data_IF_506452075118
#
_entry.id   IF_506452075118
#
_cell.length_a   1.000
_cell.length_b   1.000
_cell.length_c   1.000
_cell.angle_alpha   90.00
_cell.angle_beta   90.00
_cell.angle_gamma   90.00
#
_symmetry.space_group_name_H-M   'P 1'
#
loop_
_entity.id
_entity.type
_entity.pdbx_description
1 polymer ?
#
# COMPACT_ATOMS: atom_id res chain seq x y z
N UNK A 1 28.11 21.56 22.47
CA UNK A 1 27.96 21.43 23.85
C UNK A 1 26.55 21.41 24.30
N UNK A 2 25.55 20.78 24.99
CA UNK A 2 26.03 19.24 25.20
C UNK A 2 25.27 17.81 25.06
N UNK A 3 26.15 16.76 24.76
CA UNK A 3 25.29 15.61 24.36
C UNK A 3 24.74 14.78 25.70
N UNK A 4 23.36 14.59 25.79
CA UNK A 4 23.41 13.92 26.62
C UNK A 4 22.98 12.15 26.14
N UNK A 5 23.91 11.30 26.13
CA UNK A 5 24.01 9.87 25.52
C UNK A 5 23.45 8.92 26.92
N UNK A 6 22.01 8.34 26.45
CA UNK A 6 21.62 7.16 27.09
C UNK A 6 21.86 6.21 26.44
N UNK A 7 22.88 5.35 26.83
CA UNK A 7 23.05 4.37 25.21
C UNK A 7 22.02 2.99 26.34
N UNK A 8 21.44 2.58 25.79
CA UNK A 8 20.14 1.52 25.88
C UNK A 8 20.68 0.30 24.77
N UNK A 9 20.72 -0.72 25.26
CA UNK A 9 21.03 -2.01 24.58
C UNK A 9 21.03 -2.61 23.66
N UNK A 10 21.85 -3.01 22.96
CA UNK A 10 22.26 -3.71 21.84
C UNK A 10 20.44 -4.93 21.13
N UNK A 11 20.03 -4.54 20.62
CA UNK A 11 18.88 -4.88 19.66
C UNK A 11 18.32 -3.99 19.40
N UNK A 12 17.86 -4.05 17.89
CA UNK A 12 16.83 -2.61 17.43
C UNK A 12 16.92 -0.96 17.30
N UNK A 13 17.88 -0.88 16.97
CA UNK A 13 17.73 0.90 16.89
C UNK A 13 16.34 1.11 15.84
N UNK A 14 15.32 0.99 16.38
CA UNK A 14 14.18 2.25 16.04
C UNK A 14 14.80 3.31 15.12
N UNK A 15 15.41 4.03 13.90
CA UNK A 15 15.84 5.03 13.44
C UNK A 15 14.03 6.11 13.35
N UNK A 16 13.92 6.65 14.62
CA UNK A 16 13.69 7.95 14.69
C UNK A 16 13.68 8.88 13.47
N UNK A 17 13.88 8.53 12.02
CA UNK A 17 13.72 9.39 11.14
C UNK A 17 11.93 10.59 11.37
N UNK A 18 12.23 11.27 11.62
CA UNK A 18 11.25 12.86 11.60
C UNK A 18 11.14 12.82 10.00
N UNK A 19 10.43 12.27 8.99
CA UNK A 19 9.83 12.13 7.89
C UNK A 19 9.13 12.86 7.91
N UNK A 20 8.68 13.79 7.07
CA UNK A 20 7.37 14.49 6.94
C UNK A 20 6.10 13.95 6.64
N UNK A 21 5.41 14.53 7.37
CA UNK A 21 3.70 12.96 7.51
C UNK A 21 3.15 12.81 6.60
N UNK A 22 3.52 12.81 5.66
CA UNK A 22 2.81 12.60 4.01
C UNK A 22 2.71 10.92 3.58
N UNK A 23 4.13 10.88 3.66
CA UNK A 23 4.76 9.66 3.25
C UNK A 23 4.60 8.16 3.90
N UNK A 24 4.36 8.06 5.06
CA UNK A 24 4.68 7.12 6.10
C UNK A 24 3.47 5.93 5.63
N UNK A 25 2.30 5.84 5.25
CA UNK A 25 1.33 4.72 5.31
C UNK A 25 1.99 4.07 3.80
N UNK A 26 2.16 4.77 2.56
CA UNK A 26 2.58 4.26 1.75
C UNK A 26 3.79 3.45 1.50
N UNK A 27 4.67 3.93 2.16
CA UNK A 27 6.06 3.54 2.54
C UNK A 27 5.89 2.31 3.56
N UNK A 28 5.16 2.04 4.38
CA UNK A 28 5.11 0.90 5.45
C UNK A 28 4.44 0.26 4.85
N UNK A 29 3.36 0.46 3.85
CA UNK A 29 2.74 -0.56 3.35
C UNK A 29 3.02 -1.30 2.09
N UNK A 30 4.29 -0.45 1.42
CA UNK A 30 5.37 -1.28 0.22
C UNK A 30 6.80 -2.11 1.50
N UNK A 31 6.50 -1.74 2.55
CA UNK A 31 7.68 -2.53 3.38
C UNK A 31 6.93 -3.79 3.90
N UNK A 32 5.69 -3.73 4.01
CA UNK A 32 5.03 -4.91 4.61
C UNK A 32 4.62 -5.91 3.33
N UNK A 33 4.36 -5.40 1.94
CA UNK A 33 4.21 -6.21 0.84
C UNK A 33 5.75 -6.30 -0.06
N UNK A 34 6.63 -5.95 0.28
CA UNK A 34 7.81 -6.28 -0.21
C UNK A 34 8.51 -7.75 0.38
N UNK A 35 8.15 -8.20 1.62
CA UNK A 35 8.34 -9.21 2.35
C UNK A 35 7.58 -10.38 1.48
N UNK A 36 7.56 -10.38 -0.15
CA UNK A 36 7.64 -10.95 -1.13
C UNK A 36 5.95 -11.77 -1.28
N UNK A 37 5.04 -10.44 -0.72
CA UNK A 37 3.79 -10.88 -1.08
C UNK A 37 3.49 -10.03 -3.03
N UNK A 38 3.33 -10.58 -3.60
CA UNK A 38 2.77 -9.89 -5.20
C UNK A 38 1.50 -9.54 -4.89
N UNK A 39 1.73 -8.24 -4.48
CA UNK A 39 -0.06 -7.20 -4.07
C UNK A 39 -0.56 -7.08 -5.87
N UNK A 40 -1.40 -6.32 -5.79
CA UNK A 40 -2.18 -6.04 -7.15
C UNK A 40 -1.51 -4.75 -7.66
N UNK A 41 -1.31 -3.73 -6.92
CA UNK A 41 -0.35 -2.69 -7.59
C UNK A 41 1.20 -2.74 -8.50
N UNK A 42 1.77 -3.84 -7.67
CA UNK A 42 3.05 -4.43 -8.08
C UNK A 42 2.80 -5.22 -9.09
N UNK A 43 1.60 -6.28 -9.10
CA UNK A 43 1.70 -7.05 -10.77
C UNK A 43 0.98 -5.98 -11.84
N UNK A 44 0.33 -4.76 -11.06
CA UNK A 44 -0.07 -4.14 -12.30
C UNK A 44 1.51 -3.25 -12.96
N UNK A 45 2.04 -2.59 -11.82
CA UNK A 45 3.08 -2.14 -12.36
C UNK A 45 4.74 -2.80 -13.21
N UNK A 46 4.18 -3.88 -13.02
CA UNK A 46 5.29 -4.70 -13.49
C UNK A 46 4.82 -5.33 -15.26
N UNK A 47 3.22 -5.44 -15.54
CA UNK A 47 2.77 -5.62 -16.59
C UNK A 47 2.70 -4.40 -17.39
N UNK A 48 2.87 -3.01 -17.10
CA UNK A 48 2.71 -1.58 -17.57
C UNK A 48 3.90 -1.00 -17.52
N UNK A 49 4.87 -1.26 -16.84
CA UNK A 49 6.40 -0.52 -16.82
C UNK A 49 6.71 -1.41 -17.79
N UNK A 50 8.35 -1.03 -17.97
CA UNK A 50 9.25 -0.71 -18.80
C UNK A 50 9.95 -2.45 -18.11
N UNK A 51 10.45 -3.24 -19.16
CA UNK A 51 11.26 -4.47 -18.78
C UNK A 51 12.47 -4.53 -17.80
N UNK A 52 12.77 -3.48 -17.91
CA UNK A 52 14.14 -3.42 -16.44
C UNK A 52 13.46 -3.12 -15.22
N UNK A 53 11.60 -1.87 -15.39
CA UNK A 53 10.76 -2.14 -14.06
C UNK A 53 10.27 -3.06 -13.88
N UNK A 54 10.03 -4.25 -14.34
CA UNK A 54 9.23 -5.41 -14.92
C UNK A 54 10.27 -6.99 -13.98
N UNK A 55 11.94 -6.84 -14.50
CA UNK A 55 12.36 -7.51 -13.82
C UNK A 55 12.76 -7.09 -12.51
N UNK A 56 12.78 -5.44 -12.21
CA UNK A 56 13.39 -5.21 -10.78
C UNK A 56 12.56 -5.67 -10.05
N UNK A 57 10.88 -5.39 -10.49
CA UNK A 57 9.94 -5.63 -9.29
C UNK A 57 9.95 -7.13 -8.76
N UNK A 58 10.32 -7.65 -9.85
CA UNK A 58 10.20 -9.51 -10.00
C UNK A 58 11.20 -9.97 -8.78
N UNK A 59 12.36 -9.32 -9.43
CA UNK A 59 13.48 -9.64 -8.34
C UNK A 59 12.87 -9.14 -7.19
N UNK A 60 12.72 -8.10 -6.87
CA UNK A 60 12.58 -7.78 -5.59
C UNK A 60 11.43 -8.37 -4.50
N UNK A 61 10.57 -8.92 -5.58
CA UNK A 61 9.76 -9.98 -4.70
C UNK A 61 9.89 -11.34 -4.31
N UNK A 62 10.74 -11.91 -5.06
CA UNK A 62 11.58 -13.32 -5.09
C UNK A 62 12.76 -13.27 -4.21
N UNK A 63 13.12 -12.43 -4.14
CA UNK A 63 14.45 -11.96 -2.96
C UNK A 63 13.81 -11.60 -1.27
N UNK A 64 12.77 -11.28 -1.49
CA UNK A 64 11.85 -10.69 0.22
C UNK A 64 12.62 -9.87 0.37
N UNK A 65 13.82 -9.36 -0.26
CA UNK A 65 14.92 -8.35 1.32
C UNK A 65 15.03 -7.03 0.32
N UNK A 66 14.24 -6.54 -0.51
CA UNK A 66 14.00 -5.29 -1.80
C UNK A 66 14.31 -3.85 -0.89
N UNK A 67 14.66 -3.82 0.36
CA UNK A 67 14.29 -2.19 1.14
C UNK A 67 15.34 -1.75 0.05
N UNK A 68 16.31 -1.69 -0.14
CA UNK A 68 17.10 -0.92 -1.47
C UNK A 68 16.37 -0.29 -2.74
N UNK A 69 15.51 -1.29 -3.08
CA UNK A 69 14.61 -1.40 -4.36
C UNK A 69 13.17 -0.60 -4.01
N UNK A 70 13.03 -0.17 -2.61
CA UNK A 70 11.39 0.42 -2.20
C UNK A 70 11.31 1.44 -2.86
N UNK A 71 12.79 2.95 -3.55
CA UNK A 71 12.09 3.99 -3.75
C UNK A 71 12.18 3.83 -5.46
N UNK A 72 12.73 2.92 -5.91
CA UNK A 72 12.43 2.85 -7.76
C UNK A 72 11.00 2.06 -7.40
N UNK A 73 10.90 1.04 -7.23
CA UNK A 73 9.91 0.13 -7.16
C UNK A 73 8.58 0.91 -6.83
N UNK A 74 8.61 2.24 -5.95
CA UNK A 74 7.59 3.12 -6.12
C UNK A 74 7.71 3.82 -7.20
N UNK A 75 8.61 4.45 -7.61
CA UNK A 75 8.36 5.59 -8.96
C UNK A 75 8.33 4.64 -9.91
N UNK A 76 8.34 3.33 -10.20
CA UNK A 76 7.87 2.22 -11.21
C UNK A 76 6.61 2.59 -11.36
N UNK A 77 5.57 2.03 -10.35
CA UNK A 77 4.57 2.26 -8.93
C UNK A 77 3.53 3.45 -9.62
N UNK A 78 3.81 4.42 -9.49
CA UNK A 78 3.59 5.84 -9.92
C UNK A 78 3.56 6.04 -11.01
N UNK A 79 4.54 5.99 -11.40
CA UNK A 79 4.95 6.21 -13.60
C UNK A 79 3.72 5.32 -14.28
N UNK A 80 3.50 3.94 -13.54
CA UNK A 80 2.58 3.28 -14.09
C UNK A 80 1.05 3.69 -13.82
N UNK A 81 1.21 4.55 -12.81
CA UNK A 81 -0.42 5.03 -12.32
C UNK A 81 -1.05 3.46 -11.14
N UNK A 82 -0.34 2.97 -10.95
CA UNK A 82 -0.93 1.18 -10.47
C UNK A 82 -1.41 1.80 -9.22
N UNK A 83 -0.91 2.31 -8.15
CA UNK A 83 -1.76 2.84 -6.82
C UNK A 83 -2.98 3.27 -7.35
N UNK A 84 -3.55 4.44 -8.09
CA UNK A 84 -4.38 5.02 -8.56
C UNK A 84 -5.57 3.93 -9.75
N UNK A 85 -4.97 3.12 -10.17
CA UNK A 85 -5.57 1.72 -10.75
C UNK A 85 -6.06 1.16 -9.51
N UNK A 86 -5.29 0.39 -8.26
CA UNK A 86 -5.49 -0.25 -7.65
C UNK A 86 -6.75 0.15 -7.00
N UNK A 87 -6.59 1.60 -6.89
CA UNK A 87 -7.89 2.27 -5.90
C UNK A 87 -9.04 2.29 -6.20
N UNK A 88 -8.92 2.40 -8.20
CA UNK A 88 -10.00 2.19 -9.15
C UNK A 88 -10.70 0.88 -8.63
N UNK A 89 -10.01 -0.01 -8.72
CA UNK A 89 -10.42 -1.59 -8.91
C UNK A 89 -11.42 -1.65 -7.42
N UNK A 90 -10.54 -0.91 -6.40
CA UNK A 90 -11.20 -1.17 -5.27
C UNK A 90 -12.98 -0.83 -4.91
N UNK A 91 -12.84 0.76 -5.36
CA UNK A 91 -13.95 1.09 -6.26
C UNK A 91 -15.03 0.76 -6.44
N UNK A 92 -14.68 -0.17 -7.54
CA UNK A 92 -15.69 -1.38 -8.39
C UNK A 92 -16.17 -2.79 -7.42
N UNK A 93 -15.27 -2.90 -6.73
CA UNK A 93 -15.52 -4.10 -5.92
C UNK A 93 -16.15 -3.77 -4.88
N UNK A 94 -16.09 -2.51 -4.40
CA UNK A 94 -17.25 -1.92 -3.44
C UNK A 94 -18.94 -1.81 -4.42
N UNK A 95 -18.60 -1.11 -5.03
CA UNK A 95 -19.82 -0.99 -5.96
C UNK A 95 -20.54 -2.63 -6.21
N UNK A 96 -19.85 -3.41 -6.69
CA UNK A 96 -20.13 -4.49 -6.27
C UNK A 96 -20.77 -5.04 -5.41
N UNK A 97 -20.99 -4.87 -4.18
CA UNK A 97 -20.82 -5.47 -2.68
C UNK A 97 -21.99 -4.69 -2.77
N UNK A 98 -21.94 -2.89 -2.87
CA UNK A 98 -23.37 -2.59 -2.18
C UNK A 98 -24.57 -2.76 -3.68
N UNK A 99 -24.34 -3.10 -4.23
CA UNK A 99 -25.46 -3.39 -5.45
C UNK A 99 -26.33 -5.04 -4.96
N UNK A 100 -25.22 -6.08 -4.49
CA UNK A 100 -25.06 -7.29 -3.55
C UNK A 100 -26.32 -7.38 -2.40
N UNK A 101 -26.21 -5.98 -1.91
CA UNK A 101 -27.02 -5.40 -0.49
C UNK A 101 -28.90 -4.89 -0.99
N UNK A 102 -28.90 -4.71 -2.41
CA UNK A 102 -30.03 -4.30 -3.22
C UNK A 102 -31.22 -5.12 -2.13
N UNK A 103 -31.12 -6.56 -2.95
CA UNK A 103 -32.08 -7.58 -2.23
C UNK A 103 -32.49 -7.81 -0.85
N UNK A 104 -31.58 -6.70 0.39
CA UNK A 104 -32.17 -6.50 1.34
C UNK A 104 -33.24 -5.40 1.61
N UNK A 105 -34.11 -5.50 2.77
CA UNK A 105 -35.30 -4.35 2.79
C UNK A 105 -34.29 -3.01 3.10
N UNK A 106 -34.46 -1.79 3.06
CA UNK A 106 -34.46 -0.65 3.63
C UNK A 106 -34.83 -0.28 4.78
N UNK A 107 -33.04 -0.67 5.60
CA UNK A 107 -32.76 -0.44 6.88
C UNK A 107 -32.04 -0.09 7.06
N UNK A 108 -31.55 0.44 8.59
CA UNK A 108 -30.36 1.49 8.83
C UNK A 108 -29.12 0.63 9.02
N UNK A 109 -29.73 -0.63 8.84
CA UNK A 109 -28.70 -1.64 8.85
C UNK A 109 -28.04 -2.23 7.56
N UNK A 110 -28.65 -1.97 6.56
CA UNK A 110 -28.46 -2.21 4.95
C UNK A 110 -27.55 -0.67 4.83
N UNK A 111 -27.70 0.45 4.98
CA UNK A 111 -27.40 1.10 5.07
C UNK A 111 -25.87 1.32 5.85
N UNK A 112 -25.99 1.16 7.12
CA UNK A 112 -24.52 1.10 7.69
C UNK A 112 -23.56 0.30 6.80
N UNK A 113 -23.90 -0.82 6.23
CA UNK A 113 -23.48 -2.06 5.58
C UNK A 113 -22.66 -0.96 4.07
N UNK A 114 -23.29 -0.39 3.22
CA UNK A 114 -23.08 0.09 2.37
C UNK A 114 -22.01 1.14 3.05
N UNK A 115 -22.27 2.32 4.04
CA UNK A 115 -21.13 3.01 4.51
C UNK A 115 -19.95 2.43 4.98
N UNK A 116 -20.09 1.07 5.36
CA UNK A 116 -18.78 0.51 5.68
C UNK A 116 -17.99 0.06 4.38
N UNK A 117 -18.58 -0.25 2.90
CA UNK A 117 -18.43 -0.83 1.87
C UNK A 117 -17.34 0.42 1.08
N UNK A 118 -18.01 1.44 1.42
CA UNK A 118 -17.43 3.00 1.43
C UNK A 118 -16.12 3.45 1.65
N UNK A 119 -16.39 3.24 3.35
CA UNK A 119 -15.47 3.83 4.01
C UNK A 119 -13.82 2.50 4.07
N UNK A 120 -14.37 1.38 3.40
CA UNK A 120 -12.92 0.57 3.17
C UNK A 120 -12.39 0.94 2.03
N UNK A 121 -12.69 1.66 0.92
CA UNK A 121 -12.16 2.10 -0.17
C UNK A 121 -11.44 3.69 0.10
N UNK A 122 -12.33 4.66 0.59
CA UNK A 122 -12.07 5.82 0.58
C UNK A 122 -11.24 6.03 2.17
N UNK A 123 -10.14 5.73 2.41
CA UNK A 123 -9.70 5.58 3.63
C UNK A 123 -8.54 6.67 3.49
N UNK A 124 -8.66 8.05 3.19
CA UNK A 124 -8.02 8.94 3.80
C UNK A 124 -8.12 9.05 5.33
N UNK A 125 -6.70 9.45 5.20
CA UNK A 125 -6.54 9.11 7.09
C UNK A 125 -7.35 10.32 7.83
#
# INVERSE_FOLDING_TARGET
MAATSVRLSSSLTICWITVPTASISVKMWAMTSMRGKPTLPLLHAMRHGTPEQSTMIRTAIEQGNGRHLLDPVLEAMTTCGSLEWTRQRAEEEADKAISALQILPDTPWREALIGLAHIAVQRDR
#
